data_IF_409934963297
#
_entry.id   IF_409934963297
#
_cell.length_a   1.000
_cell.length_b   1.000
_cell.length_c   1.000
_cell.angle_alpha   90.00
_cell.angle_beta   90.00
_cell.angle_gamma   90.00
#
_symmetry.space_group_name_H-M   'P 1'
#
loop_
_entity.id
_entity.type
_entity.pdbx_description
1 polymer ?
#
# COMPACT_ATOMS: atom_id res chain seq x y z
N UNK A 1 1.23 -26.55 14.62
CA UNK A 1 0.32 -26.59 13.33
C UNK A 1 -0.59 -25.45 13.61
N UNK A 2 -1.06 -24.74 12.53
CA UNK A 2 -2.15 -23.68 12.41
C UNK A 2 -2.20 -23.56 11.18
N UNK A 3 -3.66 -24.68 10.65
CA UNK A 3 -3.92 -24.40 9.19
C UNK A 3 -5.12 -22.84 8.87
N UNK A 4 -4.32 -22.38 8.12
CA UNK A 4 -4.95 -21.42 7.27
C UNK A 4 -5.86 -21.73 5.86
N UNK A 5 -6.42 -22.75 5.55
CA UNK A 5 -7.27 -22.57 4.03
C UNK A 5 -8.63 -22.38 4.31
N UNK A 6 -8.93 -21.58 3.71
CA UNK A 6 -10.04 -21.35 2.86
C UNK A 6 -10.45 -19.74 2.49
N UNK A 7 -10.15 -19.98 1.07
CA UNK A 7 -10.20 -18.66 -0.22
C UNK A 7 -9.99 -17.48 -0.10
N UNK A 8 -9.06 -17.52 -1.12
CA UNK A 8 -8.51 -16.02 -1.15
C UNK A 8 -7.71 -15.03 0.02
N UNK A 9 -7.03 -14.36 -0.35
CA UNK A 9 -6.30 -13.65 1.00
C UNK A 9 -6.99 -12.04 0.68
N UNK A 10 -7.71 -11.53 1.96
CA UNK A 10 -7.94 -10.57 1.89
C UNK A 10 -8.05 -9.21 1.77
N UNK A 11 -6.41 -8.85 1.17
CA UNK A 11 -6.16 -7.56 1.46
C UNK A 11 -4.37 -6.55 1.06
N UNK A 12 -4.84 -5.26 0.74
CA UNK A 12 -4.24 -4.66 0.12
C UNK A 12 -4.40 -3.40 1.52
N UNK A 13 -4.37 -2.81 2.25
CA UNK A 13 -4.83 -1.83 3.12
C UNK A 13 -3.64 -0.75 2.67
N UNK A 14 -4.45 0.87 2.50
CA UNK A 14 -3.71 1.77 2.35
C UNK A 14 -3.64 2.73 3.31
N UNK A 15 -3.09 4.12 3.69
CA UNK A 15 -3.76 4.91 4.56
C UNK A 15 -3.38 6.30 3.93
N UNK A 16 -4.34 6.84 4.53
CA UNK A 16 -4.18 8.56 4.60
C UNK A 16 -4.10 9.19 5.38
N UNK A 17 -2.69 9.69 5.62
CA UNK A 17 -2.17 10.73 6.25
C UNK A 17 -2.27 11.92 5.62
N UNK A 18 -3.41 13.27 6.28
CA UNK A 18 -2.97 14.53 6.10
C UNK A 18 -2.65 15.27 7.19
N UNK A 19 -1.41 15.76 6.46
CA UNK A 19 -0.68 16.96 6.58
C UNK A 19 -1.17 17.85 5.91
N UNK A 20 -1.52 18.83 5.76
CA UNK A 20 -1.43 20.53 4.61
C UNK A 20 -1.86 19.78 3.06
N UNK A 21 -3.17 19.45 3.07
CA UNK A 21 -3.88 18.72 1.95
C UNK A 21 -2.82 17.67 0.99
N UNK A 22 -2.19 17.07 1.55
CA UNK A 22 -1.77 15.69 0.91
C UNK A 22 -2.25 15.04 1.01
N UNK A 23 -2.31 13.58 0.30
CA UNK A 23 -2.95 12.27 0.27
C UNK A 23 -2.12 11.53 0.44
N UNK A 24 -2.09 10.75 0.81
CA UNK A 24 -0.84 9.15 0.62
C UNK A 24 -1.46 7.93 0.40
N UNK A 25 -1.47 7.27 -0.52
CA UNK A 25 -1.72 5.76 -0.53
C UNK A 25 -0.59 4.87 -0.48
N UNK A 26 -0.98 3.55 -0.15
CA UNK A 26 0.15 2.43 0.14
C UNK A 26 -0.35 1.15 -0.35
N UNK A 27 0.75 0.56 -1.08
CA UNK A 27 0.05 -0.95 -1.57
C UNK A 27 1.29 -1.48 -0.15
N UNK A 28 1.22 -2.21 1.36
CA UNK A 28 1.77 -2.98 1.65
C UNK A 28 2.05 -4.43 1.39
N UNK A 29 1.32 -4.92 0.42
CA UNK A 29 1.87 -6.20 -0.13
C UNK A 29 2.71 -6.10 -1.36
N UNK A 30 2.70 -4.90 -2.42
CA UNK A 30 3.83 -4.94 -3.05
C UNK A 30 5.16 -3.75 -2.08
N UNK A 31 5.07 -2.84 -0.73
CA UNK A 31 5.55 -2.17 -0.75
C UNK A 31 5.99 -1.08 -1.85
N UNK A 32 5.11 -0.62 -2.14
CA UNK A 32 4.58 0.45 -2.72
C UNK A 32 4.05 1.78 -2.28
N UNK A 33 4.26 2.69 -2.66
CA UNK A 33 3.26 4.52 -1.35
C UNK A 33 3.78 5.29 -2.45
N UNK A 34 2.94 6.67 -2.47
CA UNK A 34 2.42 7.47 -3.31
C UNK A 34 1.81 8.68 -2.77
N UNK A 35 2.08 9.81 -2.77
CA UNK A 35 1.51 10.98 -2.01
C UNK A 35 1.09 11.95 -3.10
N UNK A 36 -0.12 12.45 -3.25
CA UNK A 36 -0.26 13.18 -4.21
C UNK A 36 -1.51 14.26 -3.52
N UNK A 37 -1.80 15.61 -4.19
CA UNK A 37 -2.58 16.48 -3.84
C UNK A 37 -4.21 15.93 -3.63
N UNK A 38 -4.32 15.59 -4.02
CA UNK A 38 -6.11 14.83 -3.73
C UNK A 38 -6.14 13.35 -4.09
N UNK A 39 -7.48 13.29 -3.50
CA UNK A 39 -7.94 11.45 -3.77
C UNK A 39 -7.97 10.62 -5.02
N UNK A 40 -8.18 11.55 -6.09
CA UNK A 40 -8.56 11.65 -7.47
C UNK A 40 -6.64 10.87 -7.79
N UNK A 41 -5.84 12.10 -8.01
CA UNK A 41 -4.72 11.83 -7.97
C UNK A 41 -3.84 10.64 -7.59
N UNK A 42 -4.04 11.16 -6.32
CA UNK A 42 -3.53 9.65 -5.37
C UNK A 42 -3.72 8.25 -5.60
N UNK A 43 -5.29 8.17 -6.27
CA UNK A 43 -5.74 6.76 -6.49
C UNK A 43 -5.22 6.48 -8.22
N UNK A 44 -4.86 7.33 -8.63
CA UNK A 44 -4.84 7.35 -10.32
C UNK A 44 -3.10 6.93 -10.51
N UNK A 45 -2.20 7.45 -9.20
CA UNK A 45 -0.88 7.14 -9.15
C UNK A 45 -0.35 5.83 -8.75
N UNK A 46 -1.05 5.21 -7.89
CA UNK A 46 -1.12 4.28 -7.02
C UNK A 46 -1.15 3.02 -7.92
N UNK A 47 -2.71 3.04 -8.42
CA UNK A 47 -2.64 1.93 -9.44
C UNK A 47 -1.81 1.94 -11.00
N UNK A 48 -1.32 3.49 -11.47
CA UNK A 48 -0.47 3.51 -12.32
C UNK A 48 1.32 2.47 -12.11
N UNK A 49 1.50 3.12 -10.67
CA UNK A 49 2.67 2.39 -9.97
C UNK A 49 2.70 0.89 -9.78
N UNK A 50 1.52 0.36 -9.09
CA UNK A 50 1.23 -1.11 -9.08
C UNK A 50 1.35 -1.74 -10.49
N UNK A 51 1.15 -1.01 -11.73
CA UNK A 51 1.00 -1.77 -12.97
C UNK A 51 2.17 -1.62 -13.59
N UNK A 52 2.73 -0.54 -13.09
CA UNK A 52 4.37 -0.46 -13.52
C UNK A 52 5.23 -1.31 -12.92
N UNK A 53 4.86 -2.11 -10.96
CA UNK A 53 5.57 -2.77 -10.60
C UNK A 53 5.86 -3.99 -11.07
N UNK A 54 4.12 -4.33 -11.78
CA UNK A 54 4.00 -5.65 -11.78
C UNK A 54 4.50 -6.29 -13.28
N UNK A 55 4.61 -5.63 -14.12
CA UNK A 55 5.43 -5.04 -15.19
C UNK A 55 6.61 -5.89 -15.07
N UNK A 56 7.43 -4.74 -14.33
CA UNK A 56 8.65 -4.25 -13.96
C UNK A 56 9.09 -5.75 -13.37
N UNK A 57 8.35 -6.86 -12.57
CA UNK A 57 8.52 -8.03 -11.90
C UNK A 57 8.46 -9.24 -12.92
N UNK A 58 7.45 -8.88 -13.92
CA UNK A 58 7.34 -10.12 -15.06
C UNK A 58 8.49 -9.90 -15.62
N UNK A 59 9.16 -8.67 -15.71
CA UNK A 59 10.85 -8.76 -17.28
C UNK A 59 11.61 -9.53 -16.28
N UNK A 60 11.74 -9.28 -14.82
CA UNK A 60 12.96 -9.62 -13.97
C UNK A 60 12.49 -11.11 -12.75
N UNK A 61 11.34 -11.67 -13.40
CA UNK A 61 10.46 -12.65 -12.12
C UNK A 61 11.70 -13.44 -11.72
N UNK A 62 12.89 -14.08 -12.56
CA UNK A 62 13.98 -14.66 -12.00
C UNK A 62 14.85 -14.29 -10.94
N UNK A 63 15.22 -12.91 -10.60
CA UNK A 63 15.70 -12.05 -9.78
C UNK A 63 14.61 -11.59 -8.53
N UNK A 64 13.49 -11.09 -8.81
CA UNK A 64 12.62 -10.82 -8.01
C UNK A 64 11.83 -12.10 -7.00
N UNK A 65 11.60 -13.30 -7.38
CA UNK A 65 11.13 -14.45 -7.41
C UNK A 65 11.83 -15.03 -6.03
N UNK A 66 13.58 -15.18 -6.50
CA UNK A 66 14.23 -15.15 -5.26
C UNK A 66 14.45 -14.34 -4.38
N UNK A 67 14.07 -13.26 -4.57
CA UNK A 67 14.88 -12.25 -3.55
C UNK A 67 13.57 -12.38 -1.92
N UNK A 68 14.45 -12.82 -1.71
CA UNK A 68 14.00 -12.48 0.13
C UNK A 68 13.00 -11.52 0.28
N UNK A 69 12.72 -10.45 -0.02
CA UNK A 69 11.85 -9.63 0.53
C UNK A 69 11.07 -8.61 -0.86
N UNK A 70 10.87 -9.52 -1.59
CA UNK A 70 10.00 -9.48 -3.29
C UNK A 70 9.14 -10.69 -3.45
N UNK A 71 9.96 -12.09 -3.37
CA UNK A 71 9.55 -13.33 -3.59
C UNK A 71 7.86 -13.90 -3.18
N UNK A 72 7.74 -12.98 -1.98
CA UNK A 72 6.51 -13.34 -1.71
C UNK A 72 5.43 -12.37 -2.49
N UNK A 73 5.93 -11.55 -2.84
CA UNK A 73 4.86 -10.50 -4.06
C UNK A 73 4.28 -10.84 -5.22
N UNK A 74 4.78 -12.37 -5.46
CA UNK A 74 4.42 -13.06 -7.35
C UNK A 74 3.18 -13.51 -7.13
N UNK A 75 2.17 -13.71 -5.71
CA UNK A 75 0.96 -14.11 -6.06
C UNK A 75 0.47 -12.62 -6.17
N UNK A 76 0.54 -11.64 -5.61
CA UNK A 76 -0.12 -10.42 -6.21
C UNK A 76 0.05 -9.47 -7.55
N UNK A 77 1.36 -10.06 -8.23
CA UNK A 77 1.73 -9.48 -9.45
C UNK A 77 1.08 -10.66 -10.56
N UNK A 78 0.95 -11.78 -9.98
CA UNK A 78 0.17 -12.56 -10.97
C UNK A 78 -1.18 -12.42 -10.88
N UNK A 79 -1.96 -11.86 -9.67
CA UNK A 79 -3.38 -11.34 -9.68
C UNK A 79 -3.26 -9.97 -11.06
N UNK A 80 -2.50 -9.24 -10.80
CA UNK A 80 -2.72 -7.91 -11.22
C UNK A 80 -2.48 -7.50 -12.88
N UNK A 81 -1.33 -8.76 -13.44
CA UNK A 81 -1.36 -9.15 -14.51
C UNK A 81 -2.14 -9.67 -15.67
N UNK A 82 -3.49 -10.27 -14.88
CA UNK A 82 -4.42 -10.51 -14.86
C UNK A 82 -5.89 -9.37 -15.06
N UNK A 83 -5.69 -8.62 -15.25
CA UNK A 83 -6.47 -7.28 -14.79
C UNK A 83 -5.83 -6.65 -16.10
N UNK A 84 -6.74 -6.84 -17.58
CA UNK A 84 -6.81 -6.24 -18.93
C UNK A 84 -7.31 -4.86 -19.02
N UNK A 85 -7.72 -4.22 -17.66
CA UNK A 85 -8.44 -2.82 -17.56
C UNK A 85 -8.12 -2.05 -16.40
N UNK A 86 -8.03 -1.03 -16.05
CA UNK A 86 -7.85 -0.05 -14.93
C UNK A 86 -8.75 -0.46 -14.27
N UNK A 87 -10.57 -0.71 -14.61
CA UNK A 87 -11.21 -0.67 -14.08
C UNK A 87 -11.29 -2.51 -13.00
N UNK A 88 -10.76 -3.13 -13.96
CA UNK A 88 -10.63 -4.89 -13.06
C UNK A 88 -9.68 -4.87 -11.85
N UNK A 89 -8.57 -3.69 -12.30
CA UNK A 89 -7.49 -3.44 -11.23
C UNK A 89 -8.24 -3.03 -10.09
N UNK A 90 -9.01 -1.66 -10.33
CA UNK A 90 -9.63 -0.70 -9.34
C UNK A 90 -10.45 -2.04 -8.59
N UNK A 91 -10.93 -2.97 -9.07
CA UNK A 91 -12.42 -3.71 -8.29
C UNK A 91 -11.25 -5.12 -7.43
N UNK A 92 -9.95 -4.79 -7.73
CA UNK A 92 -9.27 -5.75 -6.75
C UNK A 92 -8.39 -5.00 -5.47
N UNK A 93 -8.49 -3.55 -5.58
CA UNK A 93 -8.40 -2.61 -4.56
C UNK A 93 -9.05 -2.48 -3.11
N UNK A 94 -8.78 -2.86 -2.00
CA UNK A 94 -9.45 -2.86 -1.14
C UNK A 94 -9.09 -1.39 -0.18
N UNK A 95 -10.11 -0.06 -0.41
CA UNK A 95 -10.21 0.27 0.49
C UNK A 95 -9.65 0.51 1.72
N UNK A 96 -8.66 1.19 2.98
CA UNK A 96 -8.68 1.06 4.41
C UNK A 96 -8.33 2.31 4.53
N UNK A 97 -9.48 3.19 4.97
CA UNK A 97 -8.96 4.42 6.07
C UNK A 97 -8.92 4.01 7.10
N UNK A 98 -7.68 4.89 7.75
CA UNK A 98 -6.82 4.93 9.33
C UNK A 98 -6.54 6.09 9.76
N UNK A 99 -7.14 6.69 10.84
CA UNK A 99 -6.52 8.02 11.12
C UNK A 99 -5.46 7.64 12.33
N UNK A 100 -4.48 7.95 12.61
CA UNK A 100 -3.73 7.93 13.58
C UNK A 100 -3.62 9.04 14.82
N UNK A 101 -4.51 9.02 15.40
CA UNK A 101 -4.49 9.97 16.61
C UNK A 101 -3.59 9.88 16.87
N UNK A 102 -2.69 11.24 17.11
CA UNK A 102 -1.33 11.41 18.11
C UNK A 102 -1.60 12.30 19.17
N UNK A 103 -1.35 11.25 20.48
CA UNK A 103 -1.77 12.09 21.93
C UNK A 103 -1.02 13.43 21.50
N UNK A 104 -1.53 14.38 21.93
CA UNK A 104 -0.72 15.94 22.06
C UNK A 104 -0.08 15.85 23.12
N UNK A 105 1.26 16.12 23.29
CA UNK A 105 2.56 15.99 24.12
C UNK A 105 2.28 17.57 24.83
N UNK A 106 1.28 17.39 26.19
CA UNK A 106 0.84 18.79 26.41
C UNK A 106 2.60 19.18 27.26
N UNK A 107 2.87 20.73 26.69
CA UNK A 107 4.09 21.30 27.24
C UNK A 107 4.04 21.56 28.74
N UNK A 108 4.33 20.22 29.78
CA UNK A 108 4.08 20.82 30.84
C UNK A 108 5.04 20.18 31.91
N UNK A 109 6.21 20.48 32.10
CA UNK A 109 7.10 20.46 32.80
C UNK A 109 8.31 21.54 32.95
N UNK A 110 7.90 22.80 32.53
CA UNK A 110 8.66 23.77 33.20
C UNK A 110 9.34 23.69 34.75
N UNK A 111 9.95 22.48 35.18
CA UNK A 111 10.15 22.90 36.69
C UNK A 111 10.87 24.44 36.60
N UNK A 112 9.96 24.85 37.07
CA UNK A 112 10.45 26.26 38.28
C UNK A 112 10.73 25.99 39.50
N UNK A 113 12.27 26.41 39.78
CA UNK A 113 13.15 25.77 41.00
C UNK A 113 12.53 26.53 42.07
N UNK A 114 12.58 26.03 43.08
CA UNK A 114 12.96 26.62 44.82
C UNK A 114 14.12 25.83 45.01
#
# INVERSE_FOLDING_TARGET
>A
MWNFWSGAPPWLPWREISEDQRILAQCIELDLITEMDSAKATLKAIVEMIREYAEDYREREELFAHSPNRAHHKPYVDEVLRCNTEQELLERLVVRYGSIPLQSISPGAARTGV
#
